data_IF_972669608471
#
_entry.id   IF_972669608471
#
_cell.length_a   1.000
_cell.length_b   1.000
_cell.length_c   1.000
_cell.angle_alpha   90.00
_cell.angle_beta   90.00
_cell.angle_gamma   90.00
#
_symmetry.space_group_name_H-M   'P 1'
#
loop_
_entity.id
_entity.type
_entity.pdbx_description
1 polymer ?
#
# COMPACT_ATOMS: atom_id res chain seq x y z
N UNK A 1 -11.17 -13.68 -4.51
CA UNK A 1 -10.57 -14.67 -3.40
C UNK A 1 -10.69 -14.33 -2.13
N UNK A 2 -10.94 -15.32 -1.09
CA UNK A 2 -10.92 -14.81 0.49
C UNK A 2 -9.18 -15.17 0.80
N UNK A 3 -8.38 -14.27 1.24
CA UNK A 3 -6.89 -14.55 1.70
C UNK A 3 -7.01 -14.92 3.20
N UNK A 4 -8.12 -13.92 4.35
CA UNK A 4 -7.96 -13.89 5.71
C UNK A 4 -9.45 -13.57 6.13
N UNK A 5 -9.77 -14.33 6.89
CA UNK A 5 -11.40 -14.60 7.39
C UNK A 5 -11.12 -14.91 9.36
N UNK A 6 -11.88 -13.79 9.98
CA UNK A 6 -12.17 -14.49 11.37
C UNK A 6 -13.84 -13.21 11.54
N UNK A 7 -13.88 -13.89 13.21
CA UNK A 7 -15.15 -13.08 13.33
C UNK A 7 -15.75 -11.63 13.04
N UNK A 8 -14.82 -10.53 12.54
CA UNK A 8 -14.77 -9.46 12.51
C UNK A 8 -14.15 -8.78 11.11
N UNK A 9 -12.84 -9.57 10.94
CA UNK A 9 -12.28 -8.90 9.64
C UNK A 9 -12.32 -10.28 8.31
N UNK A 10 -12.31 -9.41 7.54
CA UNK A 10 -12.39 -10.40 6.01
C UNK A 10 -11.42 -9.56 5.17
N UNK A 11 -10.64 -10.60 4.64
CA UNK A 11 -9.37 -9.80 3.48
C UNK A 11 -9.70 -10.70 2.55
N UNK A 12 -9.70 -9.94 1.20
CA UNK A 12 -10.18 -10.64 0.15
C UNK A 12 -10.04 -9.82 -1.58
N UNK A 13 -10.11 -10.26 -2.44
CA UNK A 13 -9.85 -9.37 -3.67
C UNK A 13 -10.48 -7.86 -3.59
N UNK A 14 -10.03 -7.01 -4.00
CA UNK A 14 -10.76 -5.91 -4.30
C UNK A 14 -11.93 -6.49 -5.37
N UNK A 15 -13.20 -5.39 -4.89
CA UNK A 15 -14.49 -5.72 -5.68
C UNK A 15 -14.57 -4.74 -6.51
N UNK A 16 -15.42 -4.09 -7.55
CA UNK A 16 -15.78 -3.06 -8.87
C UNK A 16 -16.80 -2.47 -7.87
N UNK A 17 -17.59 -2.50 -6.83
CA UNK A 17 -18.33 -2.27 -5.82
C UNK A 17 -18.02 -1.56 -4.75
N UNK A 18 -16.50 -1.56 -4.24
CA UNK A 18 -15.42 -1.53 -3.67
C UNK A 18 -15.33 0.14 -3.90
N UNK A 19 -14.88 0.46 -5.38
CA UNK A 19 -14.06 1.35 -5.62
C UNK A 19 -14.53 2.49 -5.05
N UNK A 20 -16.16 2.78 -5.21
CA UNK A 20 -16.97 3.73 -5.08
C UNK A 20 -17.08 3.78 -3.58
N UNK A 21 -17.53 3.22 -3.17
CA UNK A 21 -17.79 2.72 -1.65
C UNK A 21 -16.34 3.63 -0.95
N UNK A 22 -15.01 3.06 -1.06
CA UNK A 22 -14.00 3.51 -0.39
C UNK A 22 -13.94 5.41 -1.06
N UNK A 23 -13.87 5.66 -2.28
CA UNK A 23 -13.99 6.84 -2.52
C UNK A 23 -14.94 7.94 -1.83
N UNK A 24 -15.95 7.50 -1.74
CA UNK A 24 -16.99 8.26 -0.85
C UNK A 24 -16.62 8.39 0.42
N UNK A 25 -16.07 7.34 1.45
CA UNK A 25 -15.71 7.46 2.67
C UNK A 25 -14.74 8.24 2.77
N UNK A 26 -13.27 8.17 2.06
CA UNK A 26 -12.59 8.90 1.73
C UNK A 26 -12.26 10.41 1.66
N UNK A 27 -13.41 10.66 0.97
CA UNK A 27 -13.63 12.32 0.49
C UNK A 27 -14.61 12.21 1.85
N UNK A 28 -15.34 11.50 2.57
CA UNK A 28 -16.21 12.08 4.01
C UNK A 28 -15.32 11.77 5.10
N UNK A 29 -14.64 11.44 4.97
CA UNK A 29 -12.82 12.05 5.72
C UNK A 29 -12.38 12.80 5.32
N UNK A 30 -12.36 13.50 4.69
CA UNK A 30 -11.38 15.20 3.97
C UNK A 30 -10.51 14.55 3.31
N UNK A 31 -10.34 13.32 3.00
CA UNK A 31 -9.21 12.72 1.97
C UNK A 31 -9.62 13.42 0.30
N UNK A 32 -8.66 13.68 -0.23
CA UNK A 32 -8.85 14.12 -1.72
C UNK A 32 -8.80 12.32 -2.41
N UNK A 33 -9.64 11.52 -2.91
CA UNK A 33 -9.64 10.74 -3.79
C UNK A 33 -10.95 10.77 -4.98
N UNK A 34 -10.62 9.52 -5.74
CA UNK A 34 -10.99 9.37 -7.12
C UNK A 34 -11.66 8.24 -7.04
N UNK A 35 -12.60 7.74 -8.12
CA UNK A 35 -12.55 6.11 -8.86
C UNK A 35 -12.11 5.92 -9.22
N UNK A 36 -11.56 6.88 -10.14
CA UNK A 36 -10.49 6.22 -11.00
C UNK A 36 -9.37 5.23 -10.94
N UNK A 37 -8.57 5.79 -9.26
CA UNK A 37 -7.62 5.00 -8.52
C UNK A 37 -7.69 3.73 -8.97
N UNK A 38 -8.78 3.53 -8.30
CA UNK A 38 -9.33 2.23 -7.40
C UNK A 38 -10.19 1.38 -8.93
N UNK A 39 -10.27 1.84 -9.83
CA UNK A 39 -11.09 1.36 -11.34
C UNK A 39 -9.30 0.58 -11.59
N UNK A 40 -8.46 1.44 -11.92
CA UNK A 40 -7.14 1.20 -12.22
C UNK A 40 -6.43 -0.16 -11.75
N UNK A 41 -6.98 -0.03 -10.13
CA UNK A 41 -6.18 -0.86 -9.68
C UNK A 41 -6.94 -2.78 -9.77
N UNK A 42 -8.59 -2.19 -9.85
CA UNK A 42 -9.40 -3.55 -10.88
C UNK A 42 -8.92 -3.87 -12.10
N UNK A 43 -8.63 -3.37 -12.80
CA UNK A 43 -7.95 -3.31 -14.37
C UNK A 43 -6.84 -4.25 -14.26
N UNK A 44 -5.58 -3.36 -13.39
CA UNK A 44 -4.55 -3.88 -13.19
C UNK A 44 -4.55 -5.27 -12.45
N UNK A 45 -5.39 -5.85 -11.37
CA UNK A 45 -5.57 -7.21 -11.24
C UNK A 45 -6.35 -7.82 -12.23
N UNK A 46 -7.51 -7.38 -13.17
CA UNK A 46 -7.72 -8.30 -13.85
C UNK A 46 -7.22 -8.79 -15.11
N UNK A 47 -6.28 -7.93 -15.47
CA UNK A 47 -4.76 -8.27 -16.03
C UNK A 47 -3.49 -9.11 -15.52
N UNK A 48 -3.87 -9.65 -14.10
CA UNK A 48 -3.01 -10.16 -13.67
C UNK A 48 -1.44 -9.62 -12.98
N UNK A 49 -1.64 -7.92 -13.33
CA UNK A 49 -0.48 -7.47 -12.92
C UNK A 49 -0.45 -7.20 -11.51
N UNK A 50 -1.51 -7.24 -10.72
CA UNK A 50 -1.36 -6.85 -9.66
C UNK A 50 -2.67 -7.53 -8.26
N UNK A 51 -2.27 -7.67 -7.52
CA UNK A 51 -3.35 -8.29 -6.52
C UNK A 51 -3.97 -7.34 -5.24
N UNK A 52 -5.22 -6.99 -5.72
CA UNK A 52 -5.38 -5.86 -5.30
C UNK A 52 -6.27 -6.40 -3.92
N UNK A 53 -6.01 -5.43 -2.78
CA UNK A 53 -6.43 -6.65 -1.44
C UNK A 53 -7.66 -5.38 -0.96
N UNK A 54 -8.41 -5.54 -0.38
CA UNK A 54 -9.73 -5.45 0.30
C UNK A 54 -9.53 -5.76 1.73
N UNK A 55 -9.79 -5.06 2.49
CA UNK A 55 -10.77 -5.69 3.83
C UNK A 55 -11.66 -5.20 4.29
N UNK A 56 -12.52 -5.95 4.80
CA UNK A 56 -13.75 -5.70 5.33
C UNK A 56 -13.49 -5.56 7.18
N UNK A 57 -14.42 -4.93 7.75
CA UNK A 57 -14.24 -4.89 9.00
C UNK A 57 -16.04 -5.03 9.36
N UNK A 58 -16.57 -6.36 9.94
CA UNK A 58 -17.59 -6.75 10.69
C UNK A 58 -18.55 -6.20 9.38
N UNK A 59 -18.60 -6.66 7.85
CA UNK A 59 -19.07 -6.76 6.78
C UNK A 59 -19.16 -5.63 5.82
N UNK A 60 -18.29 -4.39 6.64
CA UNK A 60 -17.89 -2.91 5.67
C UNK A 60 -16.83 -3.09 5.56
N UNK A 61 -16.36 -2.22 4.25
CA UNK A 61 -15.21 -2.04 3.71
C UNK A 61 -14.32 -0.62 5.15
N UNK A 62 -12.75 -1.45 4.86
CA UNK A 62 -12.54 -0.85 5.98
C UNK A 62 -10.55 -0.40 5.66
N UNK A 63 -10.43 -1.18 4.55
CA UNK A 63 -9.35 -0.60 4.11
C UNK A 63 -8.88 -1.57 2.81
N UNK A 64 -7.83 -1.14 2.22
CA UNK A 64 -6.94 -1.83 1.54
C UNK A 64 -5.47 -1.60 0.80
N UNK A 65 -4.96 -2.29 0.61
CA UNK A 65 -3.55 -2.46 0.02
C UNK A 65 -3.38 -3.26 -1.26
N UNK A 66 -2.25 -3.02 -2.40
CA UNK A 66 -2.14 -3.64 -3.86
C UNK A 66 -0.77 -3.81 -3.50
N UNK A 67 -0.73 -5.42 -4.42
CA UNK A 67 0.41 -6.07 -4.45
C UNK A 67 1.17 -5.69 -5.91
N UNK A 68 2.07 -5.63 -6.36
CA UNK A 68 2.42 -5.41 -7.89
C UNK A 68 3.78 -6.49 -7.87
N UNK A 69 3.24 -8.02 -7.99
CA UNK A 69 4.71 -8.70 -8.41
C UNK A 69 5.84 -8.47 -8.70
N UNK A 70 5.84 -7.90 -10.14
CA UNK A 70 7.07 -6.78 -10.70
C UNK A 70 6.54 -5.38 -11.18
N UNK A 71 7.15 -4.59 -10.16
CA UNK A 71 6.68 -3.15 -10.11
C UNK A 71 7.84 -2.64 -11.07
N UNK A 72 7.32 -1.41 -11.36
CA UNK A 72 8.57 -1.28 -12.92
C UNK A 72 8.80 0.38 -12.24
N UNK A 73 8.72 1.02 -10.68
CA UNK A 73 8.93 2.35 -10.02
C UNK A 73 9.66 2.29 -9.45
N UNK A 74 9.94 3.71 -8.92
CA UNK A 74 10.84 3.80 -7.97
C UNK A 74 12.28 2.98 -7.58
N UNK A 75 12.86 2.86 -6.52
CA UNK A 75 14.04 2.35 -6.17
C UNK A 75 14.70 0.66 -6.69
N UNK A 76 13.86 0.15 -7.07
CA UNK A 76 13.43 -0.94 -7.36
C UNK A 76 13.08 -1.82 -8.59
N UNK A 77 12.76 -0.93 -9.34
CA UNK A 77 12.24 -0.67 -10.83
C UNK A 77 12.96 -2.13 -11.13
N UNK A 78 12.07 -2.99 -12.00
CA UNK A 78 12.84 -3.74 -12.75
C UNK A 78 13.58 -5.12 -12.11
N UNK A 79 13.76 -4.92 -11.24
CA UNK A 79 14.50 -5.88 -10.01
C UNK A 79 13.76 -7.38 -10.30
N UNK A 80 12.63 -7.73 -10.53
CA UNK A 80 11.32 -8.50 -10.36
C UNK A 80 11.05 -8.58 -8.90
N UNK A 81 10.88 -7.67 -7.95
CA UNK A 81 10.65 -7.73 -6.57
C UNK A 81 9.20 -7.28 -6.34
N UNK A 82 8.13 -7.54 -5.36
CA UNK A 82 7.04 -7.37 -5.51
C UNK A 82 7.14 -6.38 -4.28
N UNK A 83 6.00 -4.60 -4.76
CA UNK A 83 6.23 -3.68 -4.40
C UNK A 83 4.63 -3.37 -3.61
N UNK A 84 4.74 -3.01 -2.69
CA UNK A 84 3.32 -2.88 -1.62
C UNK A 84 2.91 -1.31 -2.16
N UNK A 85 1.81 -1.24 -2.55
CA UNK A 85 1.06 0.06 -2.96
C UNK A 85 0.15 0.60 -2.35
N UNK A 86 -0.27 1.51 -2.22
CA UNK A 86 -1.63 2.66 -1.66
C UNK A 86 -2.41 1.57 -0.90
N UNK A 87 -1.56 1.59 0.53
CA UNK A 87 -2.25 1.11 1.72
C UNK A 87 -2.82 2.29 2.25
N UNK A 88 -3.80 1.71 2.90
CA UNK A 88 -4.95 3.10 3.59
C UNK A 88 -5.80 2.26 4.78
N UNK A 89 -6.09 2.71 5.56
CA UNK A 89 -7.27 1.70 6.37
C UNK A 89 -7.99 3.30 6.86
N UNK A 90 -9.14 3.45 6.16
CA UNK A 90 -10.44 4.50 6.80
C UNK A 90 -10.19 4.72 8.26
N UNK A 91 -10.39 5.84 8.57
CA UNK A 91 -9.96 6.41 9.89
C UNK A 91 -11.02 5.96 11.05
N UNK A 92 -11.83 5.80 10.69
CA UNK A 92 -12.94 5.09 11.93
C UNK A 92 -12.88 3.74 12.25
N UNK A 93 -11.91 3.26 11.13
CA UNK A 93 -11.65 1.51 11.25
C UNK A 93 -10.67 1.24 12.14
N UNK A 94 -9.70 2.71 12.24
CA UNK A 94 -7.90 2.23 12.67
C UNK A 94 -8.09 2.32 14.44
N UNK A 95 -7.10 1.24 14.59
CA UNK A 95 -7.14 0.60 15.95
C UNK A 95 -7.82 -0.78 16.35
N UNK A 96 -8.33 -1.29 15.05
CA UNK A 96 -8.62 -2.41 15.22
C UNK A 96 -7.84 -3.90 14.56
N UNK A 97 -6.53 -3.71 14.53
CA UNK A 97 -5.72 -4.43 13.68
C UNK A 97 -6.02 -4.71 12.43
N UNK A 98 -6.80 -3.96 11.64
CA UNK A 98 -6.88 -3.93 9.79
C UNK A 98 -5.97 -3.77 9.40
N UNK A 99 -4.79 -2.51 9.25
CA UNK A 99 -3.49 -2.45 8.93
C UNK A 99 -2.44 -3.52 9.12
N UNK A 100 -2.54 -3.84 10.53
CA UNK A 100 -1.70 -5.00 10.05
C UNK A 100 -1.84 -6.07 9.74
N UNK A 101 -3.06 -6.56 9.43
CA UNK A 101 -3.58 -7.70 9.02
C UNK A 101 -3.81 -7.72 7.43
N UNK A 102 -4.32 -6.90 6.80
CA UNK A 102 -3.58 -6.29 5.52
C UNK A 102 -2.11 -6.21 4.65
N UNK A 103 -1.10 -5.95 6.12
CA UNK A 103 -0.08 -5.78 5.81
C UNK A 103 0.32 -7.31 5.87
N UNK A 104 -0.02 -8.44 6.80
CA UNK A 104 0.25 -9.53 6.78
C UNK A 104 -0.09 -10.57 6.04
N UNK A 105 -1.51 -10.61 5.12
CA UNK A 105 -1.64 -10.86 3.94
C UNK A 105 -0.77 -10.45 2.70
N UNK A 106 -0.38 -9.12 2.47
CA UNK A 106 -0.15 -8.41 1.70
C UNK A 106 1.49 -9.11 1.49
N UNK A 107 2.32 -9.30 2.62
CA UNK A 107 3.70 -9.81 2.74
C UNK A 107 3.82 -11.49 2.74
N UNK A 108 2.70 -12.08 2.92
CA UNK A 108 2.29 -13.54 2.81
C UNK A 108 2.11 -13.72 1.34
N UNK A 109 0.91 -12.94 -0.03
CA UNK A 109 1.15 -13.07 -1.06
C UNK A 109 2.68 -12.46 -1.88
N UNK A 110 3.24 -11.07 -1.25
CA UNK A 110 4.34 -10.91 -2.01
C UNK A 110 5.84 -12.04 -2.29
N UNK A 111 5.67 -13.09 -0.95
CA UNK A 111 6.63 -13.89 -0.87
C UNK A 111 6.19 -14.57 -1.48
N UNK A 112 5.54 -15.05 -2.19
CA UNK A 112 5.51 -16.18 -3.26
C UNK A 112 5.57 -16.00 -4.64
N UNK A 113 6.37 -14.82 -5.26
CA UNK A 113 6.52 -14.55 -6.05
C UNK A 113 8.30 -14.15 -5.69
N UNK A 114 8.85 -13.53 -4.61
CA UNK A 114 10.02 -12.87 -4.00
C UNK A 114 9.96 -13.12 -2.45
N UNK A 115 11.50 -13.25 -2.36
CA UNK A 115 12.07 -13.22 -1.12
C UNK A 115 12.32 -11.89 -0.27
N UNK A 116 12.30 -10.72 -1.05
CA UNK A 116 11.88 -9.74 -0.61
C UNK A 116 11.07 -8.43 -1.56
N UNK A 117 10.24 -7.56 -0.30
CA UNK A 117 9.10 -6.64 -0.56
C UNK A 117 10.01 -5.62 -0.41
N UNK A 118 9.34 -4.72 -1.51
CA UNK A 118 9.50 -3.51 -0.96
C UNK A 118 8.11 -2.30 -0.84
N UNK A 119 8.18 -1.25 -0.41
CA UNK A 119 7.55 -0.07 -0.62
C UNK A 119 8.07 1.25 -0.46
N UNK A 120 7.36 2.05 -1.03
CA UNK A 120 7.62 3.62 -0.99
C UNK A 120 6.72 4.42 0.21
N UNK A 121 7.07 5.07 0.82
CA UNK A 121 6.86 5.62 2.38
C UNK A 121 6.63 7.53 1.87
N UNK A 122 5.73 8.14 2.09
CA UNK A 122 5.58 9.59 2.11
C UNK A 122 6.76 10.44 3.56
N UNK A 123 7.14 11.37 3.36
CA UNK A 123 7.77 11.82 4.65
C UNK A 123 7.43 12.91 5.22
N UNK A 124 6.00 13.57 4.46
CA UNK A 124 5.34 14.20 5.84
C UNK A 124 4.51 13.47 6.94
N UNK A 125 3.90 14.45 7.94
CA UNK A 125 3.56 14.03 9.14
C UNK A 125 1.99 13.17 9.12
N UNK A 126 1.64 13.40 7.67
CA UNK A 126 0.41 12.05 7.45
C UNK A 126 1.01 10.75 7.49
N UNK A 127 2.41 10.68 7.01
CA UNK A 127 2.05 9.24 7.02
C UNK A 127 3.09 8.53 8.11
N UNK A 128 3.48 9.74 9.40
CA UNK A 128 4.02 9.34 10.71
C UNK A 128 3.43 7.81 11.18
N UNK A 129 2.51 7.22 11.41
CA UNK A 129 2.03 6.09 11.70
C UNK A 129 2.19 5.06 10.98
N UNK A 130 2.52 5.37 9.26
CA UNK A 130 2.80 4.01 8.69
C UNK A 130 4.52 4.21 8.49
N UNK A 131 5.16 5.04 8.75
CA UNK A 131 6.73 4.84 8.48
C UNK A 131 6.89 4.43 10.02
N UNK A 132 6.23 4.44 10.92
CA UNK A 132 6.12 3.95 12.81
C UNK A 132 6.61 1.81 12.36
N UNK A 133 5.05 1.89 11.28
CA UNK A 133 4.46 0.84 11.17
C UNK A 133 5.52 -0.22 10.65
N UNK A 134 5.70 0.32 9.44
CA UNK A 134 7.00 -0.31 8.70
C UNK A 134 8.32 -0.58 9.08
N UNK A 135 8.69 0.67 10.21
CA UNK A 135 10.28 0.12 10.94
C UNK A 135 9.42 -1.06 11.75
N UNK A 136 9.19 -0.79 12.47
CA UNK A 136 8.54 -2.23 13.79
C UNK A 136 8.37 -3.36 12.67
N UNK A 137 7.69 -3.71 11.81
CA UNK A 137 7.37 -4.88 11.13
C UNK A 137 9.10 -5.30 10.13
N UNK A 138 9.95 -4.74 10.59
CA UNK A 138 11.83 -4.70 9.81
C UNK A 138 11.60 -4.69 8.82
N UNK A 139 10.70 -3.21 7.87
CA UNK A 139 11.41 -2.53 6.51
C UNK A 139 12.76 -1.60 6.83
N UNK A 140 13.70 -1.61 6.02
CA UNK A 140 14.75 -0.77 6.41
C UNK A 140 14.94 -0.38 5.12
N UNK A 141 15.37 1.26 5.23
CA UNK A 141 15.60 2.19 4.36
C UNK A 141 16.41 1.55 3.11
N UNK A 142 16.43 1.91 1.70
CA UNK A 142 17.81 1.00 0.79
C UNK A 142 18.87 1.84 0.91
N UNK A 143 18.52 3.25 1.16
CA UNK A 143 19.94 3.93 1.40
C UNK A 143 20.12 4.73 -0.24
N UNK A 144 18.89 4.94 -1.21
CA UNK A 144 19.23 5.79 -2.10
C UNK A 144 18.62 7.28 -1.60
N UNK A 145 18.53 7.25 -0.92
CA UNK A 145 17.77 8.84 -0.43
C UNK A 145 16.06 9.11 -1.12
N UNK A 146 16.33 10.29 -1.37
CA UNK A 146 14.85 10.46 -0.96
C UNK A 146 14.32 10.83 -2.53
N UNK A 147 13.19 10.37 -2.72
CA UNK A 147 12.77 10.03 -3.98
C UNK A 147 11.30 11.36 -4.51
N UNK A 148 11.58 11.94 -5.22
CA UNK A 148 10.39 12.80 -5.90
C UNK A 148 9.85 12.27 -7.74
N UNK A 149 8.50 12.11 -7.76
CA UNK A 149 8.28 11.99 -8.50
C UNK A 149 9.19 10.72 -9.66
N UNK A 150 9.44 9.86 -8.97
CA UNK A 150 10.51 8.52 -9.84
C UNK A 150 11.68 8.91 -10.50
N UNK A 151 12.04 10.02 -9.73
CA UNK A 151 13.62 10.40 -9.25
C UNK A 151 14.46 10.94 -7.71
N UNK A 152 15.37 10.42 -7.79
CA UNK A 152 16.37 10.85 -6.95
C UNK A 152 16.27 12.30 -6.47
N UNK A 153 15.98 12.60 -5.68
CA UNK A 153 16.63 14.00 -5.02
C UNK A 153 17.72 14.54 -5.04
N UNK A 154 18.02 15.76 -6.00
CA UNK A 154 19.67 15.88 -5.84
C UNK A 154 19.83 16.45 -3.70
N UNK A 155 20.91 16.50 -3.55
CA UNK A 155 21.31 16.50 -2.36
C UNK A 155 21.46 17.89 -2.20
N UNK A 156 20.59 18.75 -1.03
CA UNK A 156 20.84 19.56 -0.75
C UNK A 156 19.89 20.58 -2.01
N UNK A 157 19.08 19.75 -2.78
CA UNK A 157 18.16 20.70 -3.46
C UNK A 157 16.66 20.99 -3.07
N UNK A 158 16.08 22.05 -3.28
CA UNK A 158 14.61 21.73 -3.49
C UNK A 158 13.49 20.58 -3.46
N UNK A 159 12.86 20.33 -2.64
CA UNK A 159 11.81 19.31 -2.82
C UNK A 159 10.07 20.38 -2.27
N UNK A 160 9.29 19.60 -2.50
CA UNK A 160 8.04 19.74 -2.28
C UNK A 160 7.69 18.58 -1.37
N UNK A 161 7.38 18.53 -0.07
CA UNK A 161 6.43 17.84 0.78
C UNK A 161 4.98 17.46 0.45
N UNK A 162 5.12 16.87 -0.78
CA UNK A 162 3.77 16.78 -0.36
C UNK A 162 3.74 14.52 -0.87
N UNK A 163 2.90 14.02 -1.34
CA UNK A 163 3.17 12.72 -1.24
C UNK A 163 3.39 12.15 -2.75
N UNK A 164 4.37 12.97 -3.08
CA UNK A 164 5.25 12.39 -4.22
C UNK A 164 6.82 12.44 -3.55
N UNK A 165 6.84 12.79 -2.76
CA UNK A 165 7.94 12.61 -1.77
C UNK A 165 8.18 11.45 -0.45
N UNK A 166 9.05 10.72 -1.55
CA UNK A 166 9.16 8.90 -0.63
C UNK A 166 10.44 8.74 -0.48
N UNK A 167 10.30 8.04 0.63
CA UNK A 167 11.69 7.13 0.93
C UNK A 167 11.08 5.61 0.82
N UNK A 168 12.37 4.93 0.22
CA UNK A 168 12.02 3.50 -0.28
C UNK A 168 12.72 2.44 0.68
N UNK A 169 11.93 1.68 1.14
CA UNK A 169 12.23 0.85 2.13
C UNK A 169 12.01 -0.71 1.45
N UNK A 170 12.75 -1.88 2.10
CA UNK A 170 12.45 -3.00 1.61
C UNK A 170 12.93 -4.26 2.77
N UNK A 171 11.83 -5.18 2.98
CA UNK A 171 11.89 -6.19 3.77
C UNK A 171 12.45 -7.88 3.22
N UNK A 172 13.22 -8.52 3.92
CA UNK A 172 13.41 -9.61 3.69
C UNK A 172 11.95 -10.68 4.34
N UNK A 173 11.44 -11.30 3.22
CA UNK A 173 10.42 -12.15 4.02
C UNK A 173 10.74 -13.68 4.02
N UNK A 174 11.65 -13.65 3.86
CA UNK A 174 12.41 -15.56 4.37
C UNK A 174 14.32 -15.13 4.73
#
# INVERSE_FOLDING_TARGET
MVYYQDDTICIRDLQPEDAEKITEEEIAQGWQSTVDKYEMRLKDQAEGKAIALAAEYQGKIAGYINVYPNSMWGAFAGKGLPELIDFGVLEKYRNHGIGTKLMDVAEEVAATYADTVYLGVGLHSGYGSAQRMYVKRGYIPDGSGVWYQDGVCVPYGECCNDDELVLYFSKRLR
#
